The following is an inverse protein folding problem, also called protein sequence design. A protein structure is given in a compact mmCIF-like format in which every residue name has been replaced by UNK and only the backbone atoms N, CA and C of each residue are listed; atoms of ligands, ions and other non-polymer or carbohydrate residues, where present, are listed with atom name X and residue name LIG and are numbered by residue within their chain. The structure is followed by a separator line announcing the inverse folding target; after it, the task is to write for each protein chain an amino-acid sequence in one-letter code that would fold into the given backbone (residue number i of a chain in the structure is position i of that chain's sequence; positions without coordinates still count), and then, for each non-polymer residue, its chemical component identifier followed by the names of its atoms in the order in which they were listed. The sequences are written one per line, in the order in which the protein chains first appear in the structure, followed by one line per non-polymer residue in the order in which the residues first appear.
data_IF_478494242869
#
_entry.id   IF_478494242869
#
_cell.length_a   1.000
_cell.length_b   1.000
_cell.length_c   1.000
_cell.angle_alpha   90.00
_cell.angle_beta   90.00
_cell.angle_gamma   90.00
#
_symmetry.space_group_name_H-M   'P 1'
#
loop_
_entity.id
_entity.type
_entity.pdbx_description
1 polymer ?
#
# COMPACT_ATOMS: atom_id res chain seq x y z
N UNK A 1 41.33 18.97 -4.14
CA UNK A 1 40.15 18.16 -4.28
C UNK A 1 39.21 17.05 -3.75
N UNK A 2 38.06 18.59 -4.04
CA UNK A 2 37.33 17.34 -2.79
C UNK A 2 36.59 16.14 -3.76
N UNK A 3 36.56 14.95 -2.86
CA UNK A 3 36.04 13.76 -3.45
C UNK A 3 34.67 13.46 -3.50
N UNK A 4 34.52 13.51 -4.92
CA UNK A 4 33.03 13.34 -5.31
C UNK A 4 32.53 11.95 -4.80
N UNK A 5 31.92 11.58 -3.45
CA UNK A 5 30.97 11.37 -2.37
C UNK A 5 29.90 10.92 -4.03
N UNK A 6 30.25 9.71 -4.20
CA UNK A 6 29.41 8.87 -5.01
C UNK A 6 28.28 9.02 -4.71
N UNK A 7 26.86 9.52 -5.24
CA UNK A 7 25.92 9.85 -5.02
C UNK A 7 24.81 8.17 -5.14
N UNK A 8 24.51 7.29 -4.24
CA UNK A 8 24.02 6.15 -4.45
C UNK A 8 22.99 6.31 -5.29
N UNK A 9 22.60 5.42 -6.38
CA UNK A 9 21.31 5.18 -7.22
C UNK A 9 20.24 4.83 -5.76
N UNK A 10 19.03 5.09 -6.05
CA UNK A 10 17.68 4.74 -5.30
C UNK A 10 17.96 3.26 -5.14
N UNK A 11 18.23 2.26 -6.30
CA UNK A 11 18.18 0.67 -6.70
C UNK A 11 19.44 0.15 -5.38
N UNK A 12 20.36 1.00 -5.52
CA UNK A 12 21.95 0.56 -4.74
C UNK A 12 21.77 0.70 -3.32
N UNK A 13 20.59 1.39 -2.87
CA UNK A 13 20.07 1.91 -1.51
C UNK A 13 19.17 1.31 -1.31
N UNK A 14 18.27 0.50 -2.18
CA UNK A 14 16.91 -0.35 -1.55
C UNK A 14 16.71 -1.33 -2.81
N UNK A 15 17.87 -2.23 -2.46
CA UNK A 15 18.21 -3.58 -3.53
C UNK A 15 16.41 -3.99 -4.43
N UNK A 16 15.44 -3.79 -3.13
CA UNK A 16 14.25 -4.19 -4.33
C UNK A 16 13.38 -3.45 -5.49
N UNK A 17 13.97 -2.35 -5.11
CA UNK A 17 13.57 -0.88 -6.35
C UNK A 17 14.26 -2.05 -7.20
N UNK A 18 15.34 -2.27 -7.74
CA UNK A 18 16.55 -2.99 -8.87
C UNK A 18 15.22 -4.25 -9.57
N UNK A 19 14.19 -4.86 -8.87
CA UNK A 19 13.61 -5.99 -9.61
C UNK A 19 12.18 -5.44 -9.73
N UNK A 20 12.07 -6.16 -11.30
CA UNK A 20 10.68 -6.29 -11.85
C UNK A 20 9.33 -6.36 -11.49
N UNK A 21 9.26 -6.20 -9.78
CA UNK A 21 8.38 -6.09 -9.52
C UNK A 21 7.25 -5.52 -9.56
N UNK A 22 5.93 -5.75 -9.10
CA UNK A 22 4.78 -5.20 -9.48
C UNK A 22 4.79 -4.14 -8.36
N UNK A 23 4.39 -2.78 -8.62
CA UNK A 23 4.22 -2.12 -7.15
C UNK A 23 2.69 -1.29 -6.95
N UNK A 24 2.03 -0.86 -5.72
CA UNK A 24 0.97 -0.12 -5.94
C UNK A 24 1.38 1.22 -5.53
N UNK A 25 0.69 2.01 -6.84
CA UNK A 25 0.99 3.57 -6.50
C UNK A 25 -0.76 3.85 -6.34
N UNK A 26 -0.66 4.57 -4.77
CA UNK A 26 -1.76 4.84 -4.61
C UNK A 26 -1.93 6.81 -4.42
N UNK A 27 -2.88 7.35 -5.18
CA UNK A 27 -2.97 8.70 -5.42
C UNK A 27 -4.57 9.04 -5.03
N UNK A 28 -4.74 10.52 -4.93
CA UNK A 28 -5.55 11.00 -4.57
C UNK A 28 -6.53 11.45 -5.40
N UNK A 29 -8.11 11.14 -5.26
CA UNK A 29 -9.27 11.25 -5.55
C UNK A 29 -9.75 12.64 -5.64
N UNK A 30 -10.54 13.14 -6.47
CA UNK A 30 -11.23 14.67 -6.00
C UNK A 30 -11.46 15.25 -5.19
N UNK A 31 -12.48 14.05 -4.29
CA UNK A 31 -13.24 13.92 -3.46
C UNK A 31 -12.40 13.88 -1.91
N UNK A 32 -11.10 13.45 -1.68
CA UNK A 32 -10.02 13.20 -1.24
C UNK A 32 -10.03 11.65 -0.29
N UNK A 33 -10.47 10.67 -1.03
CA UNK A 33 -10.52 9.38 -0.91
C UNK A 33 -9.13 8.73 -1.74
N UNK A 34 -8.89 7.69 -1.44
CA UNK A 34 -7.47 7.50 -2.07
C UNK A 34 -7.72 6.09 -3.26
N UNK A 35 -7.06 6.03 -4.12
CA UNK A 35 -6.98 4.60 -5.51
C UNK A 35 -5.69 4.32 -5.27
N UNK A 36 -5.73 3.42 -4.99
CA UNK A 36 -4.38 2.42 -5.34
C UNK A 36 -4.45 1.60 -6.56
N UNK A 37 -3.41 1.10 -7.22
CA UNK A 37 -3.56 0.62 -8.59
C UNK A 37 -1.94 -0.16 -8.84
N UNK A 38 -2.16 -1.27 -9.36
CA UNK A 38 -1.12 -1.93 -9.76
C UNK A 38 -0.54 -1.01 -10.52
N UNK A 39 1.02 -1.30 -10.41
CA UNK A 39 1.84 -0.71 -11.27
C UNK A 39 2.93 -0.94 -11.98
N UNK A 40 3.61 -1.44 -13.09
CA UNK A 40 5.04 -1.37 -13.75
C UNK A 40 5.43 0.18 -13.50
N UNK A 41 7.48 -0.25 -13.15
CA UNK A 41 8.17 1.19 -12.48
C UNK A 41 9.69 0.51 -13.04
N UNK A 42 10.13 2.02 -13.48
CA UNK A 42 11.83 1.88 -13.34
C UNK A 42 11.98 2.70 -12.63
N UNK A 43 13.49 2.52 -12.27
CA UNK A 43 14.03 3.19 -11.53
C UNK A 43 15.53 4.16 -11.97
N UNK A 44 15.57 5.43 -12.11
CA UNK A 44 16.70 6.47 -12.20
C UNK A 44 17.73 6.38 -11.33
N UNK A 45 18.24 7.06 -11.45
CA UNK A 45 19.53 7.30 -9.97
C UNK A 45 18.51 7.83 -8.60
N UNK A 46 17.84 8.78 -9.09
CA UNK A 46 16.98 9.65 -7.74
C UNK A 46 15.48 9.21 -7.90
N UNK A 47 15.05 9.04 -8.91
CA UNK A 47 13.80 8.70 -9.69
C UNK A 47 13.05 7.54 -9.73
N UNK A 48 11.36 7.18 -9.37
CA UNK A 48 10.72 6.12 -9.55
C UNK A 48 10.06 6.56 -10.98
N UNK A 49 10.16 5.99 -11.92
CA UNK A 49 9.33 6.18 -12.85
C UNK A 49 8.59 5.13 -13.69
N UNK A 50 7.25 5.86 -13.25
CA UNK A 50 5.82 4.43 -13.79
C UNK A 50 5.20 4.90 -15.11
N UNK A 51 5.18 4.37 -16.13
CA UNK A 51 4.03 4.82 -16.65
C UNK A 51 2.90 4.24 -16.95
N UNK A 52 1.76 5.41 -17.54
CA UNK A 52 0.38 5.09 -17.39
C UNK A 52 -0.16 5.90 -18.60
N UNK A 53 -1.49 6.01 -18.84
CA UNK A 53 -2.14 6.56 -19.97
C UNK A 53 -2.80 7.89 -19.61
N UNK A 54 -2.47 8.75 -19.89
CA UNK A 54 -2.80 10.47 -20.12
C UNK A 54 -4.83 10.12 -19.70
N UNK A 55 -5.39 9.19 -20.41
CA UNK A 55 -6.86 8.77 -20.13
C UNK A 55 -7.15 8.21 -18.86
N UNK A 56 -6.06 7.62 -17.88
CA UNK A 56 -6.27 6.99 -16.99
C UNK A 56 -6.46 7.63 -15.79
N UNK A 57 -7.45 6.71 -14.60
CA UNK A 57 -8.09 7.93 -13.47
C UNK A 57 -6.57 8.28 -13.13
N UNK A 58 -5.64 7.51 -12.57
CA UNK A 58 -4.50 8.03 -11.96
C UNK A 58 -3.46 9.03 -12.33
N UNK A 59 -3.87 9.24 -13.85
CA UNK A 59 -3.23 10.20 -14.32
C UNK A 59 -3.86 11.45 -14.04
N UNK A 60 -5.32 11.28 -14.30
CA UNK A 60 -6.56 12.75 -13.94
C UNK A 60 -6.14 13.00 -12.24
N UNK A 61 -5.88 12.06 -11.54
CA UNK A 61 -5.63 12.51 -10.23
C UNK A 61 -4.62 12.74 -9.68
N UNK A 62 -3.21 12.80 -10.45
CA UNK A 62 -2.43 13.68 -10.24
C UNK A 62 -2.21 14.65 -11.17
N UNK A 63 -2.37 15.02 -11.98
CA UNK A 63 -2.76 16.32 -12.17
C UNK A 63 -3.53 17.05 -11.42
N UNK A 64 -4.44 17.13 -10.66
CA UNK A 64 -5.29 17.66 -9.35
C UNK A 64 -4.49 17.41 -8.23
N UNK A 65 -3.63 16.68 -7.93
CA UNK A 65 -2.97 16.77 -6.49
C UNK A 65 -1.22 15.61 -6.97
N UNK A 66 -0.65 16.34 -7.17
CA UNK A 66 0.79 15.83 -7.64
C UNK A 66 1.53 14.90 -6.86
N UNK A 67 0.85 14.49 -5.50
CA UNK A 67 1.12 13.78 -4.41
C UNK A 67 0.64 12.05 -4.58
N UNK A 68 1.95 11.36 -4.40
CA UNK A 68 1.48 9.94 -4.58
C UNK A 68 2.48 9.32 -3.70
N UNK A 69 2.08 7.67 -3.27
CA UNK A 69 2.79 6.39 -3.10
C UNK A 69 3.24 5.67 -3.53
N UNK A 70 4.05 4.96 -3.63
CA UNK A 70 5.19 3.65 -4.30
C UNK A 70 5.00 2.81 -3.21
N UNK A 71 4.52 1.92 -3.25
CA UNK A 71 4.75 0.35 -2.08
C UNK A 71 5.31 -0.60 -3.43
N UNK A 72 6.37 -0.76 -2.80
CA UNK A 72 7.01 -2.48 -3.24
C UNK A 72 6.88 -3.40 -2.25
N UNK A 73 6.54 -4.24 -2.34
CA UNK A 73 6.62 -5.58 -1.54
C UNK A 73 7.58 -6.81 -2.01
N UNK A 74 8.37 -7.52 -1.32
CA UNK A 74 8.76 -9.13 -1.73
C UNK A 74 8.03 -9.87 -1.63
N UNK A 75 7.09 -10.49 -2.78
CA UNK A 75 6.51 -11.80 -2.82
C UNK A 75 7.28 -12.81 -2.21
N UNK A 76 7.96 -12.97 -1.69
CA UNK A 76 8.75 -14.35 -1.21
C UNK A 76 9.14 -14.17 0.41
N UNK A 77 9.15 -12.86 0.66
CA UNK A 77 9.20 -11.88 1.95
C UNK A 77 8.00 -10.92 2.15
N UNK A 78 7.17 -10.62 2.91
CA UNK A 78 6.05 -9.74 2.59
C UNK A 78 6.68 -8.73 4.08
N UNK A 79 7.57 -9.36 4.98
CA UNK A 79 8.29 -8.64 5.52
C UNK A 79 9.73 -7.09 5.09
N UNK A 80 9.98 -7.79 3.99
CA UNK A 80 11.16 -6.22 3.17
C UNK A 80 9.98 -5.92 2.12
N UNK A 81 10.18 -4.64 2.70
CA UNK A 81 9.05 -3.65 1.58
C UNK A 81 9.75 -2.50 1.57
N UNK A 82 9.56 -1.29 0.56
CA UNK A 82 9.54 -0.04 0.22
C UNK A 82 8.31 1.18 -0.03
N UNK A 83 8.27 1.62 1.36
CA UNK A 83 7.20 2.54 0.53
C UNK A 83 7.95 3.62 0.53
N UNK A 84 7.76 4.76 -0.87
CA UNK A 84 8.76 5.87 -1.23
C UNK A 84 6.89 7.04 -1.51
N UNK A 85 6.98 7.88 -0.44
CA UNK A 85 6.46 8.95 -0.47
C UNK A 85 6.82 10.13 -1.71
N UNK A 86 6.14 10.93 -2.91
CA UNK A 86 6.53 11.19 -3.91
C UNK A 86 6.60 12.60 -4.14
N UNK A 87 6.49 13.36 -4.92
CA UNK A 87 5.78 15.01 -5.52
C UNK A 87 6.08 14.17 -6.89
N UNK A 88 4.82 14.41 -7.88
CA UNK A 88 4.77 13.92 -9.23
C UNK A 88 4.89 14.87 -10.25
N UNK A 89 5.86 14.77 -11.04
CA UNK A 89 5.62 15.10 -12.37
C UNK A 89 4.82 14.42 -13.22
N UNK A 90 4.10 15.15 -14.26
CA UNK A 90 4.19 14.28 -15.75
C UNK A 90 4.79 14.60 -17.09
N UNK A 91 5.27 13.81 -17.70
CA UNK A 91 5.84 14.33 -18.84
C UNK A 91 5.20 13.27 -20.30
N UNK A 92 5.12 13.71 -20.94
CA UNK A 92 4.76 13.36 -22.42
C UNK A 92 6.31 13.01 -23.27
N UNK A 93 7.20 13.84 -23.57
CA UNK A 93 8.30 13.73 -24.27
C UNK A 93 8.67 12.13 -23.66
N UNK A 94 9.58 11.00 -24.82
CA UNK A 94 10.02 10.32 -24.09
C UNK A 94 8.79 8.59 -23.72
N UNK A 95 7.40 9.50 -23.24
CA UNK A 95 6.91 8.64 -22.33
C UNK A 95 6.56 7.41 -23.29
N UNK A 96 6.37 7.15 -24.74
CA UNK A 96 6.42 5.88 -25.52
C UNK A 96 7.44 4.99 -25.16
N UNK A 97 8.61 5.57 -25.20
CA UNK A 97 9.99 4.57 -25.36
C UNK A 97 10.15 4.19 -23.99
N UNK A 98 9.61 4.99 -22.28
CA UNK A 98 9.88 4.58 -21.17
C UNK A 98 8.78 3.33 -21.37
N UNK A 99 7.67 3.77 -21.78
CA UNK A 99 6.40 2.01 -21.73
C UNK A 99 7.07 1.48 -22.44
N UNK A 100 7.59 1.00 -23.32
CA UNK A 100 8.41 -0.10 -24.56
C UNK A 100 9.56 -0.39 -23.52
N UNK A 101 10.31 0.12 -22.74
CA UNK A 101 11.01 -0.10 -22.12
C UNK A 101 10.79 -1.09 -21.04
N UNK A 102 10.03 -0.40 -20.14
CA UNK A 102 8.95 -0.91 -18.86
C UNK A 102 8.52 -1.92 -19.05
N UNK A 103 7.82 -2.37 -20.07
CA UNK A 103 6.99 -3.34 -20.52
C UNK A 103 7.78 -4.32 -20.70
N UNK A 104 8.99 -4.19 -21.85
CA UNK A 104 10.01 -5.05 -21.98
C UNK A 104 10.54 -6.07 -20.60
N UNK A 105 11.02 -4.86 -19.78
CA UNK A 105 11.57 -5.62 -18.66
C UNK A 105 10.95 -6.40 -17.85
N UNK A 106 9.78 -6.53 -18.04
CA UNK A 106 8.26 -7.35 -17.02
C UNK A 106 8.28 -8.30 -17.81
N UNK A 107 7.96 -7.98 -18.74
CA UNK A 107 7.13 -9.24 -19.91
C UNK A 107 8.21 -9.88 -20.95
N UNK A 108 9.47 -9.13 -20.97
CA UNK A 108 10.87 -9.88 -21.96
C UNK A 108 9.94 -8.93 -23.72
N UNK A 109 8.68 -8.66 -23.79
CA UNK A 109 8.72 -8.49 -24.87
C UNK A 109 7.77 -6.65 -25.57
N UNK A 110 8.42 -6.05 -26.70
CA UNK A 110 8.32 -4.79 -27.30
C UNK A 110 8.24 -4.84 -28.88
N UNK A 111 7.40 -3.70 -29.46
CA UNK A 111 6.79 -2.44 -28.50
C UNK A 111 5.32 -3.19 -27.66
N UNK A 112 5.13 -2.07 -26.56
CA UNK A 112 4.26 -2.73 -25.85
C UNK A 112 2.66 -2.54 -26.49
N UNK A 113 2.91 -1.69 -26.88
CA UNK A 113 1.47 -1.61 -28.43
C UNK A 113 1.57 -2.59 -29.29
N UNK A 114 0.88 -3.68 -29.69
CA UNK A 114 1.16 -5.35 -30.18
C UNK A 114 1.80 -6.16 -29.92
N UNK A 115 2.36 -6.40 -28.85
CA UNK A 115 3.31 -7.25 -28.33
C UNK A 115 2.98 -7.61 -26.80
N UNK A 116 2.73 -6.59 -26.24
CA UNK A 116 2.57 -6.50 -24.67
C UNK A 116 0.43 -6.57 -24.29
N UNK A 117 0.10 -5.50 -25.57
CA UNK A 117 -1.19 -5.27 -25.38
C UNK A 117 -1.86 -5.09 -27.25
N UNK A 118 -2.87 -5.38 -27.31
CA UNK A 118 -3.49 -4.97 -28.16
C UNK A 118 -3.09 -3.50 -29.06
N UNK A 119 -2.51 -3.78 -30.37
CA UNK A 119 -2.18 -2.69 -31.22
C UNK A 119 -2.97 -1.21 -31.60
N UNK A 120 -4.24 -1.78 -31.38
CA UNK A 120 -5.55 -0.99 -31.65
C UNK A 120 -5.59 -0.01 -30.58
N UNK A 121 -5.14 0.08 -29.78
CA UNK A 121 -5.26 0.41 -28.11
C UNK A 121 -4.21 1.59 -28.48
N UNK A 122 -3.47 1.99 -29.23
CA UNK A 122 -2.39 3.04 -29.24
C UNK A 122 -3.05 4.08 -30.08
N UNK A 123 -4.22 4.00 -30.38
CA UNK A 123 -4.84 4.84 -31.18
C UNK A 123 -5.86 5.52 -30.00
N UNK A 124 -6.24 5.14 -28.81
CA UNK A 124 -6.61 5.45 -27.77
C UNK A 124 -6.22 5.84 -26.70
N UNK A 125 -5.05 5.45 -26.39
CA UNK A 125 -4.34 5.46 -25.13
C UNK A 125 -3.09 6.01 -25.36
N UNK A 126 -2.41 7.22 -24.73
CA UNK A 126 -1.63 7.96 -24.85
C UNK A 126 -1.01 8.06 -23.58
N UNK A 127 0.65 6.85 -23.75
CA UNK A 127 1.45 6.71 -22.88
C UNK A 127 1.82 8.46 -22.14
N UNK A 128 2.55 8.49 -20.65
CA UNK A 128 2.62 9.36 -20.04
C UNK A 128 3.62 9.19 -18.43
N UNK A 129 4.90 9.88 -18.83
CA UNK A 129 5.91 9.13 -17.37
C UNK A 129 5.25 9.84 -16.36
N UNK A 130 4.96 9.37 -15.58
CA UNK A 130 5.06 9.67 -13.72
C UNK A 130 6.22 9.46 -13.43
N UNK A 131 7.07 10.85 -13.54
CA UNK A 131 8.15 11.01 -12.40
C UNK A 131 8.10 11.30 -10.97
N UNK A 132 8.45 10.25 -10.34
CA UNK A 132 8.25 10.35 -8.58
C UNK A 132 9.68 10.51 -8.05
N UNK A 133 9.30 11.94 -7.75
CA UNK A 133 10.87 12.59 -6.66
C UNK A 133 10.38 12.64 -5.58
N UNK A 134 10.95 11.30 -4.52
CA UNK A 134 11.10 11.36 -3.42
C UNK A 134 11.41 12.53 -2.25
N UNK A 135 9.82 12.59 -0.98
CA UNK A 135 9.92 12.87 -0.67
C UNK A 135 10.07 12.55 1.35
N UNK A 136 9.95 11.23 1.00
CA UNK A 136 10.08 10.61 2.46
C UNK A 136 10.02 8.77 1.82
N UNK A 137 11.15 8.59 2.14
CA UNK A 137 11.11 7.05 2.08
C UNK A 137 11.12 6.25 3.41
N UNK A 138 10.11 4.76 3.17
CA UNK A 138 10.04 3.99 4.20
C UNK A 138 10.55 2.48 4.28
N UNK A 139 10.67 1.93 4.90
CA UNK A 139 10.97 0.69 5.36
C UNK A 139 10.34 -0.08 6.37
N UNK A 140 10.45 -1.20 6.33
CA UNK A 140 10.04 -1.95 8.04
C UNK A 140 10.88 -1.62 9.01
N UNK A 141 10.49 -0.80 10.08
CA UNK A 141 10.61 -1.07 11.24
C UNK A 141 11.67 -2.49 11.74
N UNK A 142 13.02 -2.16 12.62
CA UNK A 142 13.63 -3.53 12.95
C UNK A 142 12.60 -3.81 13.99
N UNK A 143 12.26 -5.00 13.93
CA UNK A 143 11.69 -6.36 14.98
C UNK A 143 12.50 -6.17 16.44
N UNK A 144 12.60 -5.28 17.47
CA UNK A 144 13.19 -5.87 18.48
C UNK A 144 13.51 -7.41 18.74
N UNK A 145 14.43 -7.59 19.47
CA UNK A 145 15.02 -8.56 20.02
C UNK A 145 13.79 -9.18 20.88
N UNK A 146 13.27 -10.33 20.70
CA UNK A 146 12.20 -11.62 21.64
C UNK A 146 12.77 -11.50 23.23
N UNK A 147 14.05 -12.06 23.25
CA UNK A 147 14.71 -11.91 24.36
C UNK A 147 15.19 -10.82 25.37
N UNK A 148 14.46 -9.33 25.06
CA UNK A 148 14.70 -8.25 25.41
C UNK A 148 14.22 -8.48 26.98
N UNK A 149 15.32 -8.05 27.89
CA UNK A 149 15.04 -8.06 29.49
C UNK A 149 13.84 -6.75 29.46
N UNK A 150 12.47 -7.29 30.11
CA UNK A 150 11.68 -6.62 30.39
C UNK A 150 12.14 -5.25 31.19
N UNK A 151 12.26 -3.85 30.46
CA UNK A 151 12.77 -2.48 31.24
C UNK A 151 11.33 -2.43 31.69
N UNK A 152 11.63 -2.75 33.68
CA UNK A 152 10.50 -2.48 33.76
C UNK A 152 10.33 -1.01 33.92
N UNK A 153 9.32 -0.24 33.05
CA UNK A 153 9.09 1.00 32.83
C UNK A 153 8.47 1.39 34.04
N UNK A 154 9.04 2.19 34.82
CA UNK A 154 8.28 2.95 36.30
C UNK A 154 7.10 3.64 35.68
N UNK A 155 6.02 2.96 35.88
CA UNK A 155 4.55 3.72 35.50
C UNK A 155 4.18 4.77 34.86
N UNK A 156 5.06 4.63 33.55
CA UNK A 156 3.71 5.63 32.59
C UNK A 156 2.25 5.63 32.91
N UNK A 157 1.55 5.90 33.44
CA UNK A 157 -0.10 6.10 33.08
C UNK A 157 0.03 6.40 31.93
N UNK A 158 -0.73 4.83 31.28
CA UNK A 158 -0.96 5.17 29.47
C UNK A 158 -1.87 6.09 29.58
N UNK A 159 -1.99 7.29 28.75
CA UNK A 159 -2.95 8.14 28.46
C UNK A 159 -4.28 7.66 27.91
N UNK A 160 -5.80 8.21 28.61
CA UNK A 160 -6.88 7.51 28.06
C UNK A 160 -6.51 7.38 26.55
N UNK A 161 -6.67 6.31 26.26
CA UNK A 161 -7.58 6.06 24.66
C UNK A 161 -7.80 7.66 24.14
N UNK A 162 -8.24 7.69 23.14
CA UNK A 162 -8.22 8.75 22.46
C UNK A 162 -9.96 8.14 22.04
N UNK A 163 -10.78 8.95 22.48
CA UNK A 163 -12.29 8.81 21.67
C UNK A 163 -12.30 8.46 20.53
N UNK A 164 -12.32 7.23 20.12
CA UNK A 164 -12.41 6.55 18.95
C UNK A 164 -13.87 7.50 17.96
N UNK A 165 -13.33 7.77 16.60
CA UNK A 165 -14.41 8.42 15.73
C UNK A 165 -15.80 7.79 16.10
N UNK A 166 -16.73 8.28 15.66
CA UNK A 166 -18.36 7.70 15.68
C UNK A 166 -18.23 6.97 13.89
N UNK A 167 -18.96 5.48 14.19
CA UNK A 167 -18.87 5.08 13.12
C UNK A 167 -19.60 6.35 11.99
N UNK A 168 -19.06 6.29 10.79
CA UNK A 168 -19.44 7.40 9.67
C UNK A 168 -20.37 6.76 9.01
N UNK A 169 -22.39 7.30 9.67
CA UNK A 169 -23.16 7.00 8.72
C UNK A 169 -22.65 6.26 7.65
N UNK A 170 -24.13 5.41 6.79
CA UNK A 170 -24.52 4.78 6.12
C UNK A 170 -24.54 5.36 5.21
N UNK A 171 -23.19 5.24 4.12
CA UNK A 171 -23.43 4.85 2.42
C UNK A 171 -24.03 3.47 2.09
N UNK A 172 -24.47 3.38 1.29
CA UNK A 172 -24.23 1.72 0.67
C UNK A 172 -23.56 1.15 0.33
N UNK A 173 -23.34 0.04 0.87
CA UNK A 173 -22.02 -1.07 0.88
C UNK A 173 -21.90 -1.74 -0.27
N UNK A 174 -20.65 -1.31 -1.26
CA UNK A 174 -20.34 -1.91 -2.11
C UNK A 174 -20.48 -3.50 -2.01
N UNK A 175 -20.89 -4.60 -3.01
CA UNK A 175 -21.26 -5.98 -3.01
C UNK A 175 -19.62 -6.19 -3.11
N UNK A 176 -18.98 -7.25 -3.03
CA UNK A 176 -18.07 -8.27 -2.62
C UNK A 176 -18.05 -9.20 -3.91
N UNK A 177 -17.42 -8.68 -5.17
CA UNK A 177 -17.36 -9.75 -6.53
C UNK A 177 -16.81 -11.38 -5.62
N UNK A 178 -17.76 -12.30 -6.10
CA UNK A 178 -17.54 -13.43 -5.81
C UNK A 178 -16.50 -14.25 -6.65
N UNK A 179 -16.32 -13.92 -8.08
CA UNK A 179 -15.28 -14.23 -8.30
C UNK A 179 -13.64 -14.23 -8.12
N UNK A 180 -13.76 -12.76 -6.68
CA UNK A 180 -12.72 -12.38 -5.79
C UNK A 180 -12.22 -12.58 -4.49
N UNK A 181 -13.28 -13.55 -4.18
CA UNK A 181 -13.49 -13.50 -2.55
C UNK A 181 -12.14 -14.67 -1.64
N UNK A 182 -12.05 -15.43 -2.76
CA UNK A 182 -10.97 -16.07 -2.83
C UNK A 182 -9.41 -15.55 -2.20
N UNK A 183 -9.49 -14.19 -2.59
CA UNK A 183 -8.17 -13.16 -2.77
C UNK A 183 -8.72 -12.81 -1.32
N UNK A 184 -9.60 -12.70 -1.16
CA UNK A 184 -9.97 -12.11 0.19
C UNK A 184 -9.94 -13.10 1.28
N UNK A 185 -10.07 -14.02 1.36
CA UNK A 185 -10.27 -15.42 2.34
C UNK A 185 -8.58 -15.91 2.31
N UNK A 186 -7.50 -15.96 1.77
CA UNK A 186 -6.39 -15.99 1.56
C UNK A 186 -5.46 -15.05 2.58
N UNK A 187 -4.56 -15.68 3.43
CA UNK A 187 -3.71 -14.76 3.99
C UNK A 187 -2.62 -14.08 3.04
N UNK A 188 -3.26 -13.40 2.33
CA UNK A 188 -2.35 -12.68 1.05
C UNK A 188 -1.75 -10.89 2.17
N UNK A 189 -0.72 -10.49 1.65
CA UNK A 189 -0.43 -9.29 2.00
C UNK A 189 -1.17 -8.46 1.67
N UNK A 190 -2.09 -7.44 2.07
CA UNK A 190 -3.07 -6.25 1.45
C UNK A 190 -2.20 -4.97 1.61
N UNK A 191 -2.00 -4.37 0.44
CA UNK A 191 -1.28 -2.98 0.33
C UNK A 191 -2.75 -1.85 1.16
N UNK A 192 -2.45 -1.70 2.19
CA UNK A 192 -3.53 -0.48 3.16
C UNK A 192 -3.10 0.93 2.93
N UNK A 193 -3.78 1.78 2.15
CA UNK A 193 -3.30 3.22 2.08
C UNK A 193 -4.36 4.25 3.03
N UNK A 194 -3.60 4.54 3.91
CA UNK A 194 -4.55 6.22 4.58
C UNK A 194 -3.60 7.66 4.70
N UNK A 195 -4.75 8.57 4.52
CA UNK A 195 -4.46 9.36 4.40
C UNK A 195 -3.72 10.28 5.31
N UNK A 196 -2.20 10.82 4.88
CA UNK A 196 -1.52 11.95 6.17
C UNK A 196 -2.24 13.34 6.49
N UNK A 197 -2.45 13.86 7.64
CA UNK A 197 -2.92 14.84 7.03
C UNK A 197 -2.08 16.25 6.59
N UNK A 198 -1.23 16.18 5.89
CA UNK A 198 -0.37 16.75 5.20
C UNK A 198 -0.82 16.48 3.24
N UNK A 199 -2.07 15.94 3.28
CA UNK A 199 -2.58 15.38 1.89
C UNK A 199 -2.02 13.90 1.42
N UNK A 200 -0.75 13.98 1.38
CA UNK A 200 -0.37 12.42 0.63
C UNK A 200 -0.50 11.43 1.37
N UNK A 201 -0.68 10.63 0.14
CA UNK A 201 -0.73 9.12 0.71
C UNK A 201 -0.08 7.98 1.25
N UNK A 202 -0.20 7.23 2.17
CA UNK A 202 0.75 6.53 2.72
C UNK A 202 0.33 5.09 2.59
N UNK A 203 1.32 4.29 2.17
CA UNK A 203 0.24 2.89 1.65
C UNK A 203 1.52 1.72 2.60
N UNK A 204 1.37 0.82 3.27
CA UNK A 204 2.09 -0.13 3.75
C UNK A 204 1.23 -1.59 3.57
N UNK A 205 1.76 -2.49 3.58
CA UNK A 205 1.67 -3.77 3.53
C UNK A 205 0.91 -4.35 4.78
N UNK A 206 -0.41 -4.93 5.19
CA UNK A 206 -0.91 -5.33 6.23
C UNK A 206 -1.69 -6.68 6.37
N UNK A 207 -1.78 -7.41 7.76
CA UNK A 207 -2.45 -8.42 7.72
C UNK A 207 -4.22 -8.04 7.84
N UNK A 208 -4.70 -8.66 7.24
CA UNK A 208 -6.53 -8.92 7.15
C UNK A 208 -6.91 -10.03 7.23
N UNK A 209 -8.40 -10.09 7.63
CA UNK A 209 -9.81 -10.88 7.56
C UNK A 209 -10.56 -10.31 6.91
N UNK A 210 -11.54 -11.20 6.74
CA UNK A 210 -12.71 -10.87 6.03
C UNK A 210 -14.03 -11.38 7.33
N UNK A 211 -14.80 -10.55 6.91
CA UNK A 211 -16.13 -11.14 7.72
C UNK A 211 -17.27 -10.53 7.26
N UNK A 212 -18.07 -10.94 6.28
CA UNK A 212 -19.26 -11.35 5.81
C UNK A 212 -18.86 -10.03 4.57
N UNK A 213 -19.06 -8.95 4.53
CA UNK A 213 -18.92 -7.57 3.76
C UNK A 213 -17.68 -7.08 3.89
N UNK A 214 -17.45 -7.28 5.06
CA UNK A 214 -16.39 -6.29 6.08
C UNK A 214 -14.68 -6.54 6.26
N UNK A 215 -14.12 -5.80 5.76
CA UNK A 215 -12.12 -6.25 5.92
C UNK A 215 -11.97 -5.51 7.16
N UNK A 216 -11.56 -6.26 7.97
CA UNK A 216 -10.85 -6.49 8.96
C UNK A 216 -8.95 -6.14 9.21
N UNK A 217 -8.48 -5.26 9.68
CA UNK A 217 -7.09 -4.97 10.04
C UNK A 217 -6.94 -4.41 11.06
N UNK A 218 -5.64 -5.20 11.68
CA UNK A 218 -5.35 -4.98 12.90
C UNK A 218 -4.11 -3.92 13.02
N UNK A 219 -4.19 -2.67 13.86
CA UNK A 219 -2.72 -1.91 13.92
C UNK A 219 -2.84 -1.13 15.51
N UNK A 220 -2.46 -0.53 15.47
CA UNK A 220 -2.08 0.64 16.74
C UNK A 220 -2.51 1.84 16.71
N UNK A 221 -2.83 2.70 18.08
CA UNK A 221 -2.78 3.77 17.95
C UNK A 221 -1.45 4.61 17.80
N UNK A 222 -0.74 4.10 18.18
CA UNK A 222 0.90 4.68 18.12
C UNK A 222 1.13 4.89 16.80
N UNK A 223 0.94 3.83 15.84
CA UNK A 223 1.05 3.36 14.72
C UNK A 223 0.40 4.78 13.62
N UNK A 224 1.59 5.15 12.83
CA UNK A 224 1.04 5.90 11.35
C UNK A 224 -0.54 5.84 10.88
N UNK A 225 -0.55 4.88 10.66
CA UNK A 225 -1.94 4.41 9.68
C UNK A 225 -3.06 4.46 10.98
N UNK A 226 -2.46 4.24 12.23
CA UNK A 226 -3.88 4.25 13.23
C UNK A 226 -4.45 5.76 13.91
N UNK A 227 -3.35 6.85 13.75
CA UNK A 227 -3.32 8.12 13.93
C UNK A 227 -3.81 8.69 12.35
N UNK A 228 -3.76 8.39 11.22
CA UNK A 228 -4.78 8.72 9.75
C UNK A 228 -6.12 8.37 9.93
N UNK A 229 -6.49 7.17 10.36
CA UNK A 229 -7.88 6.56 10.66
C UNK A 229 -8.41 7.18 11.43
N UNK A 230 -7.76 7.71 13.02
CA UNK A 230 -8.14 8.69 13.86
C UNK A 230 -8.42 10.35 12.85
N UNK A 231 -8.26 10.79 11.86
CA UNK A 231 -8.00 11.88 11.67
C UNK A 231 -9.22 11.76 10.26
N UNK A 232 -8.82 10.93 9.45
CA UNK A 232 -9.67 10.53 8.35
C UNK A 232 -9.81 9.23 8.27
N UNK A 233 -11.30 8.99 8.60
CA UNK A 233 -12.11 7.40 8.27
C UNK A 233 -12.24 6.55 7.55
N UNK A 234 -11.11 6.96 6.45
CA UNK A 234 -11.43 6.47 4.83
C UNK A 234 -10.03 5.78 4.93
N UNK A 235 -10.10 4.45 4.14
CA UNK A 235 -9.29 3.52 3.79
C UNK A 235 -8.85 2.69 2.11
N UNK A 236 -8.42 2.66 1.49
CA UNK A 236 -8.52 1.87 0.38
C UNK A 236 -7.41 0.32 0.64
N UNK A 237 -7.90 -0.51 0.13
CA UNK A 237 -6.98 -1.89 0.67
C UNK A 237 -7.11 -2.53 -0.68
N UNK A 238 -5.98 -2.16 -1.07
CA UNK A 238 -5.44 -3.49 -2.90
C UNK A 238 -4.81 -4.94 -2.21
N UNK A 239 -5.46 -6.09 -2.68
CA UNK A 239 -4.91 -7.12 -2.38
C UNK A 239 -4.57 -7.80 -4.49
N UNK A 240 -3.30 -8.44 -4.18
CA UNK A 240 -2.99 -8.62 -5.64
C UNK A 240 -2.86 -10.35 -5.71
N UNK A 241 -3.26 -10.92 -5.99
CA UNK A 241 -2.93 -12.41 -6.79
C UNK A 241 -1.62 -12.51 -7.00
N UNK A 242 -0.85 -13.13 -5.58
CA UNK A 242 0.83 -13.57 -6.12
C UNK A 242 1.42 -14.18 -7.50
N UNK A 243 0.28 -15.11 -7.35
CA UNK A 243 0.52 -15.84 -9.32
C UNK A 243 0.44 -15.12 -10.44
N UNK A 244 -1.22 -14.36 -10.86
CA UNK A 244 -1.18 -13.72 -11.09
C UNK A 244 -1.58 -12.20 -11.12
N UNK A 245 -0.35 -10.92 -11.34
CA UNK A 245 -0.34 -9.86 -10.92
C UNK A 245 -1.65 -9.24 -11.58
N UNK A 246 -2.32 -9.33 -12.63
CA UNK A 246 -3.33 -9.10 -13.69
C UNK A 246 -4.57 -9.11 -12.68
N UNK A 247 -4.71 -10.15 -12.01
CA UNK A 247 -5.29 -10.63 -10.56
C UNK A 247 -5.65 -9.84 -9.60
N UNK A 248 -6.47 -8.45 -8.62
CA UNK A 248 -6.54 -8.10 -8.07
C UNK A 248 -8.19 -7.48 -8.20
N UNK A 249 -7.94 -6.88 -6.55
CA UNK A 249 -8.88 -6.33 -5.91
C UNK A 249 -8.71 -4.55 -4.83
N UNK A 250 -9.25 -3.70 -5.74
CA UNK A 250 -9.62 -2.73 -4.66
C UNK A 250 -10.46 -2.31 -4.37
N UNK A 251 -10.37 -2.26 -2.72
CA UNK A 251 -11.51 -1.49 -1.71
C UNK A 251 -11.44 -0.12 -1.03
N UNK A 252 -12.16 0.39 -1.82
CA UNK A 252 -12.32 1.81 -1.40
C UNK A 252 -13.73 2.03 -0.03
N UNK A 253 -13.28 2.10 1.04
CA UNK A 253 -14.28 1.73 2.65
C UNK A 253 -13.78 2.90 3.30
N UNK A 254 -14.57 3.36 4.06
CA UNK A 254 -15.22 4.01 5.42
C UNK A 254 -14.58 3.37 6.33
N UNK A 255 -13.94 3.67 7.44
CA UNK A 255 -13.54 2.86 8.20
C UNK A 255 -14.04 3.00 10.09
N UNK A 256 -13.92 2.21 10.65
CA UNK A 256 -14.41 2.30 12.07
C UNK A 256 -13.76 1.38 12.60
N UNK A 257 -13.19 2.31 13.81
CA UNK A 257 -12.32 1.96 14.90
C UNK A 257 -12.83 1.09 16.34
N UNK A 258 -12.11 0.05 16.77
CA UNK A 258 -12.69 -0.74 17.73
C UNK A 258 -11.47 -1.11 18.35
N UNK A 259 -11.31 -1.13 19.78
CA UNK A 259 -10.31 -2.19 20.63
C UNK A 259 -10.90 -3.38 21.57
N UNK A 260 -12.23 -3.59 21.06
CA UNK A 260 -12.89 -4.90 21.34
C UNK A 260 -11.96 -5.61 21.09
N UNK A 261 -12.07 -6.63 21.67
CA UNK A 261 -11.02 -7.88 21.11
C UNK A 261 -10.13 -7.85 19.96
N UNK A 262 -9.28 -6.77 20.06
CA UNK A 262 -8.12 -6.03 19.13
C UNK A 262 -7.22 -7.28 19.41
N UNK A 263 -6.58 -7.54 20.20
CA UNK A 263 -5.38 -8.32 20.85
C UNK A 263 -6.14 -9.89 20.14
N UNK A 264 -7.75 -10.21 20.35
CA UNK A 264 -7.44 -11.48 20.00
C UNK A 264 -8.04 -11.65 18.22
N UNK A 265 -8.38 -10.88 17.64
CA UNK A 265 -8.17 -10.67 16.34
C UNK A 265 -6.79 -10.80 15.80
N UNK A 266 -5.74 -9.65 16.33
CA UNK A 266 -4.70 -9.93 15.94
C UNK A 266 -3.90 -11.80 16.59
N UNK A 267 -4.43 -12.28 17.20
CA UNK A 267 -3.49 -13.70 17.27
C UNK A 267 -4.21 -14.26 16.03
N UNK A 268 -5.54 -14.04 15.84
CA UNK A 268 -6.32 -14.80 14.49
C UNK A 268 -5.30 -14.55 13.55
N UNK A 269 -4.78 -13.18 13.00
CA UNK A 269 -4.11 -13.29 11.84
C UNK A 269 -3.04 -13.53 11.85
N UNK A 270 -2.55 -13.33 13.08
CA UNK A 270 -0.83 -14.46 13.70
C UNK A 270 -0.98 -15.52 13.68
N UNK A 271 -2.41 -16.73 13.70
CA UNK A 271 -2.30 -17.95 13.42
C UNK A 271 -2.44 -17.86 11.44
N UNK A 272 -2.90 -17.31 11.00
CA UNK A 272 -3.36 -17.41 9.37
C UNK A 272 -2.31 -17.26 8.56
N UNK A 273 -1.22 -16.05 9.32
CA UNK A 273 -0.40 -15.70 8.51
C UNK A 273 0.92 -16.13 8.39
N UNK A 274 1.18 -16.75 9.77
CA UNK A 274 2.47 -17.30 10.62
C UNK A 274 2.15 -19.00 11.15
N UNK A 275 3.36 -19.37 11.39
CA UNK A 275 3.07 -20.96 12.21
C UNK A 275 3.03 -20.63 13.63
N UNK A 276 2.90 -19.23 14.22
CA UNK A 276 2.68 -18.29 15.66
C UNK A 276 1.10 -18.88 16.02
N UNK A 277 1.22 -18.82 17.48
CA UNK A 277 -0.45 -18.94 18.01
C UNK A 277 -0.63 -17.68 18.50
N UNK A 278 0.80 -16.60 19.37
CA UNK A 278 0.00 -15.35 19.85
C UNK A 278 1.16 -14.44 19.08
N UNK A 279 1.03 -13.03 19.06
CA UNK A 279 1.90 -12.50 18.24
C UNK A 279 2.84 -11.82 19.00
N UNK A 280 2.12 -11.16 20.48
CA UNK A 280 3.09 -10.84 21.51
C UNK A 280 3.65 -12.24 22.32
N UNK A 281 5.23 -12.44 22.26
CA UNK A 281 6.16 -13.12 22.64
C UNK A 281 6.22 -14.31 21.90
N UNK A 282 5.88 -13.82 20.56
CA UNK A 282 6.16 -15.28 19.59
C UNK A 282 6.98 -14.53 18.35
N UNK A 283 6.30 -13.49 17.96
CA UNK A 283 6.55 -12.40 16.74
C UNK A 283 7.35 -11.13 17.26
N UNK A 284 6.47 -10.52 18.22
CA UNK A 284 6.78 -8.96 18.43
C UNK A 284 6.80 -9.11 20.17
N UNK A 285 7.84 -8.58 20.59
CA UNK A 285 8.59 -9.03 22.47
C UNK A 285 7.27 -8.53 23.36
N UNK A 286 7.06 -9.27 24.10
CA UNK A 286 5.81 -9.35 25.02
C UNK A 286 5.52 -7.53 25.79
N UNK A 287 6.41 -7.41 25.81
CA UNK A 287 6.60 -5.78 27.37
C UNK A 287 6.10 -4.66 26.00
N UNK A 288 5.84 -5.15 24.83
CA UNK A 288 5.54 -4.00 24.12
C UNK A 288 3.80 -4.12 24.33
N UNK A 289 3.49 -4.87 24.57
CA UNK A 289 2.01 -5.35 24.93
C UNK A 289 1.29 -3.93 25.68
N UNK A 290 2.06 -3.58 26.30
CA UNK A 290 1.74 -2.79 27.45
C UNK A 290 1.48 -1.53 27.14
N UNK A 291 2.83 -1.24 25.96
CA UNK A 291 3.24 0.19 25.74
C UNK A 291 2.47 0.87 24.04
N UNK A 292 1.67 -0.41 23.68
CA UNK A 292 0.68 -0.27 22.24
C UNK A 292 -1.02 -0.50 22.51
N UNK A 293 -1.88 -0.03 22.34
CA UNK A 293 -3.10 0.00 22.14
C UNK A 293 -3.66 -0.37 21.10
N UNK A 294 -3.83 -1.31 21.29
CA UNK A 294 -4.68 -2.38 19.75
C UNK A 294 -6.03 -1.72 19.38
N UNK A 295 -5.81 -1.56 17.97
CA UNK A 295 -7.26 -1.08 17.05
C UNK A 295 -7.62 -2.29 16.15
N UNK A 296 -8.38 -2.35 16.01
CA UNK A 296 -9.58 -3.53 14.45
C UNK A 296 -9.77 -1.89 14.32
N UNK A 297 -9.42 -1.84 12.69
CA UNK A 297 -9.96 -0.73 11.82
C UNK A 297 -11.12 -2.05 10.69
N UNK A 298 -11.84 -1.60 10.60
CA UNK A 298 -13.29 -2.66 10.07
C UNK A 298 -13.15 -1.74 8.96
N UNK A 299 -13.59 -2.01 7.83
CA UNK A 299 -13.48 -1.44 6.51
C UNK A 299 -14.95 -1.93 6.13
N UNK A 300 -15.65 -0.56 6.06
CA UNK A 300 -17.05 -0.64 5.06
C UNK A 300 -16.78 -0.63 3.70
N UNK A 301 -17.13 -1.45 2.77
CA UNK A 301 -16.57 -1.41 1.10
C UNK A 301 -17.67 -0.17 0.21
N UNK A 302 -17.27 0.49 0.10
CA UNK A 302 -17.74 2.37 -0.68
C UNK A 302 -17.84 2.06 -2.30
N UNK A 303 -17.01 1.32 -2.95
CA UNK A 303 -16.48 1.29 -3.73
C UNK A 303 -15.61 -0.41 -4.58
N UNK A 304 -15.69 -0.84 -5.24
CA UNK A 304 -14.64 -2.16 -5.59
C UNK A 304 -14.49 -2.33 -6.66
N UNK A 305 -13.26 -2.18 -6.79
CA UNK A 305 -12.65 -2.57 -8.27
C UNK A 305 -11.58 -3.50 -8.54
N UNK A 306 -11.68 -4.41 -9.49
CA UNK A 306 -10.90 -5.40 -10.05
C UNK A 306 -10.21 -5.68 -11.11
N UNK A 307 -9.01 -6.05 -11.52
CA UNK A 307 -8.74 -6.52 -12.70
C UNK A 307 -9.12 -5.37 -13.71
N UNK A 308 -8.63 -3.92 -13.41
CA UNK A 308 -9.12 -2.75 -14.27
C UNK A 308 -7.59 -2.48 -15.02
N UNK A 309 -6.93 -3.24 -15.83
CA UNK A 309 -6.00 -2.51 -15.95
C UNK A 309 -6.12 -1.01 -16.92
N UNK A 310 -7.45 -1.00 -17.79
CA UNK A 310 -7.59 -0.18 -18.46
C UNK A 310 -8.91 0.49 -18.21
N UNK A 311 -9.19 1.03 -17.43
CA UNK A 311 -10.12 1.50 -17.21
C UNK A 311 -10.16 3.26 -16.65
#
# INVERSE_FOLDING_TARGET
MPTRTSLSTLAGTYPILGRPLPAVLSTVLPDGRLQSTIVWFACDRQHLLVSTMREFAKARNLRLCPAATLLVVNPDDTTDWVELRANVSLEEEGAQDLLDDIGHRYTGLRPYFGQVVPADLAATEHPVTCRLTPVAITTPPPVPPLDRPAVLSTSHTQPPPPRLPTPVGCGQDADLPADHLDLLDAPLAGALATRLPGGFPQTQPVWYAREGSDILVNTTLQRRKGRNLLADPRATLLIVDPVDSSRWIEIRADVDLSTIDAEQQLNALTRAYTRHTHYYGEIYPLDQRNLETRIIARLHPRAVHCDAIHR
#
